data_IF_932767609708
#
_entry.id   IF_932767609708
#
_cell.length_a   1.000
_cell.length_b   1.000
_cell.length_c   1.000
_cell.angle_alpha   90.00
_cell.angle_beta   90.00
_cell.angle_gamma   90.00
#
_symmetry.space_group_name_H-M   'P 1'
#
loop_
_entity.id
_entity.type
_entity.pdbx_description
1 polymer ?
#
# COMPACT_ATOMS: atom_id res chain seq x y z
N UNK A 1 -4.89 -1.13 -16.40
CA UNK A 1 -3.50 -1.16 -16.95
C UNK A 1 -3.20 -2.31 -16.97
N UNK A 2 -3.10 -2.49 -15.39
CA UNK A 2 -2.36 -4.49 -15.64
C UNK A 2 -2.97 -5.22 -16.40
N UNK A 3 -4.05 -5.34 -16.80
CA UNK A 3 -5.44 -6.17 -17.12
C UNK A 3 -4.57 -6.17 -18.89
N UNK A 4 -4.39 -4.88 -19.33
CA UNK A 4 -4.27 -4.60 -20.87
C UNK A 4 -2.99 -5.14 -21.08
N UNK A 5 -2.40 -4.68 -19.96
CA UNK A 5 -0.90 -5.35 -20.38
C UNK A 5 -0.58 -6.96 -20.41
N UNK A 6 -1.09 -7.26 -19.52
CA UNK A 6 -1.21 -8.90 -19.57
C UNK A 6 -1.86 -9.14 -21.20
N UNK A 7 -3.21 -8.64 -21.42
CA UNK A 7 -3.38 -9.06 -22.89
C UNK A 7 -2.89 -9.22 -24.26
N UNK A 8 -2.22 -7.58 -24.37
CA UNK A 8 -0.88 -7.43 -24.83
C UNK A 8 0.40 -8.66 -24.75
N UNK A 9 0.75 -8.77 -23.73
CA UNK A 9 1.61 -10.17 -23.99
C UNK A 9 0.99 -11.21 -24.14
N UNK A 10 0.11 -11.88 -24.22
CA UNK A 10 -0.63 -12.57 -25.10
C UNK A 10 -1.31 -12.60 -25.63
N UNK A 11 -1.51 -12.04 -26.31
CA UNK A 11 -1.78 -11.22 -28.27
C UNK A 11 0.19 -12.07 -28.50
N UNK A 12 0.86 -11.64 -28.13
CA UNK A 12 2.45 -11.91 -28.77
C UNK A 12 3.26 -13.25 -28.27
N UNK A 13 2.45 -13.74 -27.58
CA UNK A 13 2.53 -14.99 -26.86
C UNK A 13 4.02 -14.85 -25.92
N UNK A 14 3.63 -14.09 -25.10
CA UNK A 14 4.98 -13.77 -24.08
C UNK A 14 4.03 -14.21 -22.55
N UNK A 15 5.17 -14.27 -22.03
CA UNK A 15 4.55 -14.13 -20.42
C UNK A 15 4.64 -12.93 -19.87
N UNK A 16 3.78 -12.46 -19.37
CA UNK A 16 3.76 -11.72 -18.47
C UNK A 16 4.33 -11.69 -16.62
N UNK A 17 5.06 -10.99 -16.68
CA UNK A 17 5.73 -11.17 -15.42
C UNK A 17 5.85 -9.90 -14.81
N UNK A 18 4.53 -9.85 -13.00
CA UNK A 18 4.15 -8.67 -12.60
C UNK A 18 5.08 -8.48 -11.14
N UNK A 19 5.84 -7.37 -11.60
CA UNK A 19 6.37 -7.68 -10.29
C UNK A 19 6.16 -6.07 -9.18
N UNK A 20 6.51 -6.32 -7.46
CA UNK A 20 5.93 -5.10 -7.29
C UNK A 20 5.87 -5.91 -5.43
N UNK A 21 5.96 -4.48 -4.48
CA UNK A 21 5.85 -5.01 -3.28
C UNK A 21 3.94 -4.16 -2.52
N UNK A 22 3.44 -3.47 -3.24
CA UNK A 22 2.55 -3.30 -2.70
C UNK A 22 1.28 -4.75 -2.93
N UNK A 23 1.14 -5.45 -2.12
CA UNK A 23 0.31 -6.16 -2.41
C UNK A 23 -0.92 -6.23 -2.69
N UNK A 24 -1.40 -5.49 -1.76
CA UNK A 24 -3.43 -4.53 -2.47
C UNK A 24 -3.28 -4.80 -3.65
N UNK A 25 -2.56 -4.50 -4.72
CA UNK A 25 -2.44 -4.43 -6.17
C UNK A 25 -2.21 -5.80 -6.33
N UNK A 26 -1.34 -6.98 -6.00
CA UNK A 26 -1.87 -8.28 -6.53
C UNK A 26 -3.24 -9.03 -6.03
N UNK A 27 -3.68 -8.59 -4.87
CA UNK A 27 -5.02 -8.93 -4.44
C UNK A 27 -5.67 -8.78 -4.78
N UNK A 28 -5.76 -7.18 -5.62
CA UNK A 28 -7.09 -6.63 -6.30
C UNK A 28 -7.07 -7.43 -8.59
N UNK A 29 -5.95 -7.52 -8.41
CA UNK A 29 -5.33 -8.53 -9.48
C UNK A 29 -6.43 -10.04 -9.77
N UNK A 30 -5.75 -10.97 -8.38
CA UNK A 30 -5.84 -11.94 -8.71
C UNK A 30 -7.44 -12.23 -7.30
N UNK A 31 -8.20 -11.67 -6.69
CA UNK A 31 -9.38 -11.98 -6.37
C UNK A 31 -10.19 -10.86 -6.76
N UNK A 32 -9.57 -9.89 -7.28
CA UNK A 32 -10.54 -9.10 -7.51
C UNK A 32 -11.24 -7.37 -7.24
N UNK A 33 -11.68 -6.58 -7.15
CA UNK A 33 -11.72 -5.62 -6.75
C UNK A 33 -13.02 -5.12 -6.31
N UNK A 34 -13.61 -4.80 -5.05
CA UNK A 34 -14.88 -4.57 -5.24
C UNK A 34 -15.51 -3.26 -5.48
N UNK A 35 -16.44 -3.49 -6.16
CA UNK A 35 -16.89 -2.35 -7.08
C UNK A 35 -17.99 -1.47 -6.26
N UNK A 36 -17.45 -0.54 -5.28
CA UNK A 36 -18.73 0.07 -4.53
C UNK A 36 -18.60 1.77 -5.27
N UNK A 37 -20.04 1.64 -5.32
CA UNK A 37 -20.12 3.46 -6.17
C UNK A 37 -19.31 4.36 -5.30
N UNK A 38 -18.78 5.44 -6.26
CA UNK A 38 -17.90 6.67 -6.02
C UNK A 38 -18.63 7.50 -4.87
N UNK A 39 -18.24 7.33 -4.05
CA UNK A 39 -18.92 8.42 -2.79
C UNK A 39 -17.90 10.04 -2.83
N UNK A 40 -18.76 11.12 -3.41
CA UNK A 40 -18.60 12.10 -3.10
C UNK A 40 -17.79 12.72 -2.10
N UNK A 41 -17.13 14.03 -2.73
CA UNK A 41 -16.03 14.27 -1.69
C UNK A 41 -16.51 15.17 -0.63
N UNK A 42 -17.20 15.84 -0.50
CA UNK A 42 -18.31 16.47 0.55
C UNK A 42 -18.89 15.67 1.28
N UNK A 43 -19.27 14.47 0.79
CA UNK A 43 -19.75 13.42 2.02
C UNK A 43 -18.59 12.70 2.63
N UNK A 44 -17.65 12.41 1.79
CA UNK A 44 -16.26 11.84 2.93
C UNK A 44 -16.01 12.94 3.61
N UNK A 45 -15.48 14.36 2.95
CA UNK A 45 -15.57 15.65 4.08
C UNK A 45 -16.09 15.80 5.44
N UNK A 46 -17.34 15.37 4.98
CA UNK A 46 -18.61 15.33 6.70
C UNK A 46 -18.24 14.24 7.48
N UNK A 47 -18.17 13.42 6.88
CA UNK A 47 -17.55 12.06 7.72
C UNK A 47 -16.45 12.26 8.01
N UNK A 48 -15.53 12.48 7.57
CA UNK A 48 -13.96 12.37 8.26
C UNK A 48 -13.86 13.90 9.36
N UNK A 49 -14.46 15.01 8.70
CA UNK A 49 -15.04 16.09 10.14
C UNK A 49 -15.73 15.19 11.56
N UNK A 50 -16.56 14.53 11.09
CA UNK A 50 -17.55 13.93 12.02
C UNK A 50 -16.02 13.24 13.26
N UNK A 51 -15.44 12.14 12.53
CA UNK A 51 -14.57 11.62 13.28
C UNK A 51 -13.84 12.48 13.74
N UNK A 52 -12.90 13.48 13.29
CA UNK A 52 -12.16 14.25 14.17
C UNK A 52 -12.67 15.21 15.30
N UNK A 53 -13.76 15.55 15.18
CA UNK A 53 -15.23 15.94 16.26
C UNK A 53 -15.13 14.87 17.62
N UNK A 54 -15.32 13.93 17.64
CA UNK A 54 -15.92 13.06 18.24
C UNK A 54 -14.96 12.02 18.54
N UNK A 55 -13.58 11.79 18.20
CA UNK A 55 -12.50 11.01 18.06
C UNK A 55 -12.67 9.00 18.00
N UNK A 56 -11.76 8.49 17.90
CA UNK A 56 -11.93 7.34 17.33
C UNK A 56 -12.88 5.82 17.79
N UNK A 57 -12.70 6.56 19.33
CA UNK A 57 -13.15 5.38 20.35
C UNK A 57 -14.68 5.79 19.84
N UNK A 58 -15.27 7.01 19.77
CA UNK A 58 -17.06 7.65 19.91
C UNK A 58 -17.32 7.09 18.34
N UNK A 59 -16.21 7.79 17.63
CA UNK A 59 -16.61 7.10 16.27
C UNK A 59 -17.00 5.69 16.21
N UNK A 60 -16.30 4.60 16.51
CA UNK A 60 -16.28 2.97 16.60
C UNK A 60 -17.84 2.98 16.61
N UNK A 61 -17.96 3.07 18.07
CA UNK A 61 -19.00 2.92 18.30
C UNK A 61 -20.39 3.47 17.60
N UNK A 62 -20.71 4.84 16.90
CA UNK A 62 -21.53 4.73 16.35
C UNK A 62 -21.46 4.35 14.79
N UNK A 63 -20.33 3.60 14.32
CA UNK A 63 -20.13 2.84 13.16
C UNK A 63 -20.50 1.83 13.56
N UNK A 64 -20.76 0.83 14.71
CA UNK A 64 -21.27 -0.06 15.23
C UNK A 64 -23.15 -0.03 15.41
N UNK A 65 -23.15 1.25 15.75
CA UNK A 65 -24.73 1.07 15.17
C UNK A 65 -25.27 1.19 14.52
N UNK A 66 -24.76 1.16 13.06
CA UNK A 66 -25.27 1.61 11.95
C UNK A 66 -25.18 0.20 11.28
N UNK A 67 -23.67 -0.73 11.36
CA UNK A 67 -23.26 -1.50 10.64
C UNK A 67 -22.92 -2.74 11.67
N UNK A 68 -23.83 -3.40 12.46
CA UNK A 68 -23.12 -4.49 13.58
C UNK A 68 -22.41 -5.09 13.07
N UNK A 69 -22.28 -5.89 11.54
CA UNK A 69 -21.54 -6.78 11.01
C UNK A 69 -19.38 -6.36 11.20
N UNK A 70 -19.57 -5.23 11.50
CA UNK A 70 -18.29 -4.70 11.40
C UNK A 70 -17.54 -5.58 12.66
N UNK A 71 -18.10 -5.44 13.35
CA UNK A 71 -17.57 -5.80 14.99
C UNK A 71 -16.04 -6.32 15.20
N UNK A 72 -16.43 -7.42 14.28
CA UNK A 72 -14.99 -8.41 14.30
C UNK A 72 -14.26 -8.58 13.33
N UNK A 73 -14.46 -7.59 12.44
CA UNK A 73 -13.64 -7.25 10.81
C UNK A 73 -12.98 -6.10 11.05
N UNK A 74 -13.45 -5.53 11.92
CA UNK A 74 -12.24 -4.36 11.68
C UNK A 74 -12.06 -4.12 12.95
N UNK A 75 -10.82 -3.97 13.79
CA UNK A 75 -10.18 -3.54 14.77
C UNK A 75 -10.42 -1.74 15.38
N UNK A 76 -10.92 -1.50 16.31
CA UNK A 76 -11.52 -0.64 16.97
C UNK A 76 -10.85 0.80 16.83
N UNK A 77 -9.12 0.16 16.62
CA UNK A 77 -8.37 1.62 16.63
C UNK A 77 -7.63 1.94 15.28
N UNK A 78 -8.51 0.85 14.45
CA UNK A 78 -7.82 1.22 12.62
C UNK A 78 -8.85 2.49 12.39
N UNK A 79 -8.25 3.65 12.37
CA UNK A 79 -9.32 4.37 12.12
C UNK A 79 -9.72 4.60 10.33
N UNK A 80 -8.61 4.46 9.58
CA UNK A 80 -8.73 4.28 8.31
C UNK A 80 -10.05 3.35 8.12
N UNK A 81 -10.16 2.05 8.01
CA UNK A 81 -11.22 1.29 7.45
C UNK A 81 -12.49 1.39 8.41
N UNK A 82 -12.43 1.90 9.87
CA UNK A 82 -13.24 2.47 10.28
C UNK A 82 -14.24 3.62 9.69
N UNK A 83 -13.60 4.39 9.82
CA UNK A 83 -13.75 5.72 8.37
C UNK A 83 -14.45 5.10 7.12
N UNK A 84 -13.69 4.38 6.27
CA UNK A 84 -14.47 3.85 5.55
C UNK A 84 -15.86 2.93 5.36
N UNK A 85 -15.52 2.15 5.93
CA UNK A 85 -16.81 1.20 6.42
C UNK A 85 -17.79 2.36 6.78
N UNK A 86 -17.87 2.91 7.66
CA UNK A 86 -18.86 4.30 7.82
C UNK A 86 -19.21 5.04 6.29
N UNK A 87 -18.19 5.60 5.31
CA UNK A 87 -18.69 6.24 4.60
C UNK A 87 -19.17 5.54 3.40
N UNK A 88 -18.59 4.33 3.19
CA UNK A 88 -19.76 3.24 2.46
C UNK A 88 -21.11 2.60 3.06
N UNK A 89 -21.49 2.41 4.40
CA UNK A 89 -22.77 2.03 5.27
C UNK A 89 -23.58 3.30 4.84
N UNK A 90 -23.11 4.81 5.26
CA UNK A 90 -23.89 5.87 4.86
C UNK A 90 -24.31 5.90 4.01
N UNK A 91 -23.32 5.99 3.08
CA UNK A 91 -23.38 6.53 1.45
C UNK A 91 -24.51 5.23 0.98
N UNK A 92 -24.44 3.81 0.84
CA UNK A 92 -24.90 2.59 0.11
C UNK A 92 -25.73 2.19 0.70
N UNK A 93 -26.07 2.63 2.14
CA UNK A 93 -27.03 1.47 3.08
C UNK A 93 -26.71 0.26 2.99
N UNK A 94 -25.41 0.01 2.20
CA UNK A 94 -25.22 -1.94 2.43
C UNK A 94 -23.81 -1.61 3.50
N UNK A 95 -23.77 -3.21 4.10
CA UNK A 95 -22.06 -2.76 4.86
C UNK A 95 -21.49 -3.20 3.64
N UNK A 96 -19.79 -2.43 4.30
CA UNK A 96 -18.97 -3.07 3.72
C UNK A 96 -18.75 -4.38 3.17
N UNK A 97 -18.71 -5.26 4.28
CA UNK A 97 -18.91 -6.94 4.37
C UNK A 97 -19.49 -7.07 3.83
N UNK A 98 -20.42 -6.87 3.29
CA UNK A 98 -21.47 -7.50 2.19
C UNK A 98 -20.95 -7.23 0.49
N UNK A 99 -20.15 -5.80 0.59
CA UNK A 99 -19.64 -5.78 -0.72
C UNK A 99 -19.04 -6.88 -0.95
N UNK A 100 -17.76 -7.04 -0.06
CA UNK A 100 -16.50 -7.68 -0.32
C UNK A 100 -17.39 -9.42 -0.56
N UNK A 101 -18.06 -9.51 0.33
CA UNK A 101 -18.53 -10.76 0.05
C UNK A 101 -18.85 -11.12 -1.62
N UNK A 102 -19.04 -10.04 -2.40
CA UNK A 102 -19.48 -10.18 -3.30
C UNK A 102 -18.53 -9.90 -4.55
N UNK A 103 -17.42 -10.00 -3.91
CA UNK A 103 -16.28 -9.40 -5.10
C UNK A 103 -16.00 -10.95 -6.24
N UNK A 104 -15.65 -10.28 -7.28
CA UNK A 104 -15.51 -11.42 -8.22
C UNK A 104 -14.14 -11.04 -8.77
N UNK A 105 -13.24 -12.01 -8.90
CA UNK A 105 -11.91 -11.79 -10.49
C UNK A 105 -12.60 -11.94 -11.50
N UNK A 106 -11.43 -10.99 -12.62
CA UNK A 106 -11.50 -11.01 -13.77
C UNK A 106 -10.87 -13.06 -14.14
N UNK A 107 -10.24 -13.37 -13.40
CA UNK A 107 -8.87 -14.20 -13.27
C UNK A 107 -9.24 -15.57 -12.40
N UNK A 108 -8.94 -16.88 -13.12
CA UNK A 108 -9.13 -17.89 -11.98
C UNK A 108 -7.74 -18.04 -11.04
N UNK A 109 -7.98 -19.15 -10.48
CA UNK A 109 -6.49 -18.98 -9.12
C UNK A 109 -5.64 -19.48 -9.81
N UNK A 110 -5.58 -20.40 -10.95
CA UNK A 110 -4.67 -20.95 -11.75
C UNK A 110 -4.21 -19.73 -12.70
N UNK A 111 -4.60 -18.81 -13.10
CA UNK A 111 -4.16 -17.75 -14.13
C UNK A 111 -2.81 -17.16 -13.61
N UNK A 112 -2.25 -17.32 -12.38
CA UNK A 112 -1.06 -16.95 -12.05
C UNK A 112 -0.49 -17.59 -11.16
N UNK A 113 1.32 -17.83 -11.93
CA UNK A 113 2.41 -18.56 -10.68
C UNK A 113 2.38 -17.40 -10.01
N UNK A 114 2.13 -17.91 -8.53
CA UNK A 114 2.65 -16.57 -7.57
C UNK A 114 3.69 -17.15 -6.52
N UNK A 115 4.51 -15.97 -6.63
CA UNK A 115 5.89 -15.99 -5.57
C UNK A 115 5.77 -14.84 -4.86
N UNK A 116 6.42 -15.54 -4.03
CA UNK A 116 6.79 -14.46 -2.50
C UNK A 116 8.01 -14.39 -2.67
N UNK A 117 8.96 -13.27 -2.64
CA UNK A 117 10.18 -13.37 -2.21
C UNK A 117 10.37 -13.06 -0.82
N UNK A 118 10.93 -14.19 0.13
CA UNK A 118 11.36 -14.12 1.27
C UNK A 118 12.54 -13.60 1.31
N UNK A 119 12.89 -12.59 1.89
CA UNK A 119 14.45 -12.36 1.91
C UNK A 119 15.12 -12.22 3.25
N UNK A 120 16.02 -12.44 3.66
CA UNK A 120 16.50 -12.41 5.07
C UNK A 120 16.49 -11.11 5.74
N UNK A 121 16.01 -11.20 6.50
CA UNK A 121 16.00 -9.77 7.56
C UNK A 121 17.21 -8.77 7.23
N UNK A 122 18.36 -9.91 7.66
CA UNK A 122 19.80 -8.81 8.12
C UNK A 122 20.16 -8.18 6.66
N UNK A 123 20.14 -9.22 5.52
CA UNK A 123 20.77 -8.35 4.16
C UNK A 123 19.64 -8.02 3.55
N UNK A 124 18.54 -7.52 3.89
CA UNK A 124 17.53 -6.23 3.62
C UNK A 124 17.94 -5.16 4.20
N UNK A 125 17.93 -5.37 5.42
CA UNK A 125 18.53 -4.21 6.24
C UNK A 125 19.96 -3.65 5.59
N UNK A 126 20.53 -4.44 5.17
CA UNK A 126 21.79 -4.00 5.35
C UNK A 126 21.95 -3.35 3.62
N UNK A 127 20.94 -4.22 2.47
CA UNK A 127 20.35 -3.34 1.22
C UNK A 127 19.81 -2.21 1.68
N UNK A 128 19.11 -2.07 2.49
CA UNK A 128 18.16 -0.57 2.81
C UNK A 128 19.53 0.49 3.11
N UNK A 129 20.29 0.10 4.11
CA UNK A 129 20.88 1.29 4.55
C UNK A 129 21.74 2.04 3.12
N UNK A 130 22.39 0.45 2.66
CA UNK A 130 23.17 1.38 1.55
C UNK A 130 22.48 1.92 0.24
N UNK A 131 21.44 1.51 0.01
CA UNK A 131 20.26 1.86 -1.12
C UNK A 131 19.69 3.49 -0.44
N UNK A 132 19.53 4.04 0.80
CA UNK A 132 19.37 5.24 1.39
C UNK A 132 20.27 6.39 1.05
N UNK A 133 22.19 5.61 1.09
CA UNK A 133 22.99 6.44 1.10
C UNK A 133 23.06 6.33 -0.06
N UNK A 134 22.71 5.65 -1.30
CA UNK A 134 23.13 5.83 -2.70
C UNK A 134 21.47 6.86 -3.46
N UNK A 135 20.73 6.83 -2.88
CA UNK A 135 19.58 7.75 -3.05
C UNK A 135 19.57 9.39 -2.99
N UNK A 136 20.83 9.48 -1.72
CA UNK A 136 21.20 10.81 -1.12
C UNK A 136 22.36 10.96 -2.42
N UNK A 137 23.47 10.56 -2.64
CA UNK A 137 24.01 10.13 -3.89
C UNK A 137 23.98 10.72 -5.12
N UNK A 138 23.11 10.14 -5.86
CA UNK A 138 22.21 9.92 -7.28
C UNK A 138 21.62 11.60 -6.98
N UNK A 139 21.59 12.46 -6.43
CA UNK A 139 20.65 13.51 -6.12
C UNK A 139 19.50 13.55 -5.86
N UNK A 140 18.72 12.90 -4.95
CA UNK A 140 17.25 13.03 -4.62
C UNK A 140 17.08 14.13 -3.85
N UNK A 141 17.89 15.00 -3.02
CA UNK A 141 18.23 16.31 -2.53
C UNK A 141 17.61 16.91 -3.98
N UNK A 142 18.38 17.32 -4.81
CA UNK A 142 18.14 18.37 -6.32
C UNK A 142 16.80 17.86 -6.63
N UNK A 143 16.07 16.38 -6.40
CA UNK A 143 14.64 16.41 -7.17
C UNK A 143 14.06 16.43 -6.00
N UNK A 144 13.73 16.42 -4.46
CA UNK A 144 13.15 17.21 -3.59
C UNK A 144 12.48 18.72 -3.78
N UNK A 145 13.93 19.66 -3.71
CA UNK A 145 14.20 20.50 -4.28
C UNK A 145 13.34 20.80 -5.50
N UNK A 146 13.60 20.61 -6.22
CA UNK A 146 12.36 21.00 -7.53
C UNK A 146 10.72 20.37 -7.30
N UNK A 147 11.08 19.43 -6.88
CA UNK A 147 9.45 19.20 -6.08
C UNK A 147 9.03 19.79 -5.25
N UNK A 148 9.70 21.03 -3.89
CA UNK A 148 9.13 21.42 -3.30
C UNK A 148 8.64 22.88 -4.01
N UNK A 149 9.25 23.51 -5.65
CA UNK A 149 9.28 24.25 -6.26
C UNK A 149 8.20 24.36 -7.13
N UNK A 150 7.25 23.24 -6.95
CA UNK A 150 6.31 22.47 -8.26
C UNK A 150 4.97 22.87 -6.96
N UNK A 151 5.34 23.23 -6.36
CA UNK A 151 4.21 23.16 -4.63
C UNK A 151 2.42 22.49 -4.50
N UNK A 152 3.20 21.03 -4.66
CA UNK A 152 2.36 19.99 -5.26
C UNK A 152 1.17 19.79 -3.46
N UNK A 153 -0.03 19.72 -3.53
CA UNK A 153 -0.60 19.68 -2.12
C UNK A 153 -0.16 18.43 -1.42
N UNK A 154 -0.45 18.88 -0.39
CA UNK A 154 0.52 17.62 1.25
C UNK A 154 -0.54 16.58 0.95
N UNK A 155 -1.78 16.60 0.58
CA UNK A 155 -2.80 15.52 0.37
C UNK A 155 -2.48 14.83 -0.67
N UNK A 156 -2.24 15.09 -1.52
CA UNK A 156 -1.51 13.97 -2.69
C UNK A 156 -0.63 12.71 -2.02
N UNK A 157 -0.53 11.57 -2.93
CA UNK A 157 0.52 10.63 -2.70
C UNK A 157 1.95 10.84 -2.69
N UNK A 158 2.08 11.43 -3.97
CA UNK A 158 3.48 11.99 -4.48
C UNK A 158 4.24 12.51 -2.76
N UNK A 159 3.41 13.34 -2.14
CA UNK A 159 3.79 14.48 -1.51
C UNK A 159 4.19 13.68 0.24
N UNK A 160 4.26 12.53 0.20
CA UNK A 160 3.78 11.28 1.20
C UNK A 160 5.15 10.30 0.79
N UNK A 161 5.81 10.40 -0.17
CA UNK A 161 6.90 9.51 -0.25
C UNK A 161 7.94 9.29 0.82
N UNK A 162 8.34 8.11 0.75
CA UNK A 162 9.86 8.50 1.43
C UNK A 162 10.91 9.49 1.54
N UNK A 163 11.49 9.73 2.24
CA UNK A 163 12.69 10.66 1.75
C UNK A 163 11.94 12.16 1.61
N UNK A 164 10.99 12.59 0.99
CA UNK A 164 10.29 13.78 0.85
C UNK A 164 10.70 14.66 2.22
N UNK A 165 9.67 14.44 3.25
CA UNK A 165 9.66 14.88 4.21
C UNK A 165 11.06 15.26 4.84
N UNK A 166 11.99 13.90 4.97
CA UNK A 166 12.57 13.82 5.74
C UNK A 166 14.10 15.00 5.19
N UNK A 167 14.30 14.69 3.49
CA UNK A 167 15.02 15.92 2.65
C UNK A 167 14.67 17.44 2.71
N UNK A 168 13.55 18.16 3.28
CA UNK A 168 13.32 18.83 3.93
C UNK A 168 13.62 19.72 5.19
N UNK A 169 13.16 18.67 5.92
CA UNK A 169 14.05 18.72 7.29
C UNK A 169 15.35 19.02 7.14
N UNK A 170 16.01 18.35 6.06
CA UNK A 170 17.74 18.50 5.91
C UNK A 170 17.61 20.17 5.21
N UNK A 171 17.25 20.46 4.05
CA UNK A 171 17.16 21.52 3.21
C UNK A 171 16.60 22.86 3.95
N UNK A 172 15.77 22.46 5.44
CA UNK A 172 15.47 23.89 6.14
C UNK A 172 16.85 23.82 7.56
N UNK A 173 18.05 22.98 7.36
CA UNK A 173 18.90 22.86 8.30
C UNK A 173 18.76 22.28 9.65
N UNK A 174 17.99 21.34 9.68
CA UNK A 174 16.90 21.29 10.98
C UNK A 174 17.86 20.19 11.37
N UNK A 175 18.14 19.32 10.64
CA UNK A 175 18.87 17.72 10.43
C UNK A 175 20.36 17.79 9.51
N UNK A 176 21.31 16.83 9.97
CA UNK A 176 22.49 16.32 9.50
C UNK A 176 21.91 15.81 8.43
N UNK A 177 23.48 15.21 7.64
CA UNK A 177 23.02 14.24 6.20
C UNK A 177 23.27 12.92 7.05
N UNK A 178 24.10 12.79 7.97
CA UNK A 178 23.60 11.66 8.62
C UNK A 178 22.32 11.10 9.38
N UNK A 179 21.77 12.08 9.80
CA UNK A 179 20.27 11.75 10.19
C UNK A 179 19.83 11.70 9.28
N UNK A 180 19.61 12.61 8.02
CA UNK A 180 18.82 12.26 7.08
C UNK A 180 18.88 10.70 6.47
N UNK A 181 20.30 10.24 6.00
CA UNK A 181 20.56 8.93 5.79
C UNK A 181 19.22 7.43 6.81
N UNK A 182 19.79 8.39 8.12
CA UNK A 182 19.08 7.07 8.63
C UNK A 182 17.78 7.36 9.20
N UNK A 183 17.28 8.30 9.22
CA UNK A 183 15.74 8.76 9.33
C UNK A 183 15.03 8.27 7.69
N UNK A 184 15.38 8.46 6.95
CA UNK A 184 15.01 7.47 5.52
C UNK A 184 15.02 5.70 5.53
N UNK A 185 16.26 5.22 6.27
CA UNK A 185 16.91 4.03 6.68
C UNK A 185 15.45 3.12 7.32
N UNK A 186 15.13 3.83 8.60
CA UNK A 186 14.21 3.42 9.42
C UNK A 186 13.17 3.27 8.78
N UNK A 187 12.39 5.22 7.74
CA UNK A 187 11.49 4.70 7.90
C UNK A 187 11.26 3.09 6.41
N UNK A 188 11.57 3.13 6.04
CA UNK A 188 12.13 2.39 4.69
C UNK A 188 12.34 0.69 5.30
N UNK A 189 12.73 0.66 6.37
CA UNK A 189 12.54 -0.55 7.16
C UNK A 189 11.29 -0.70 7.81
N UNK A 190 10.50 0.47 7.95
CA UNK A 190 9.20 0.21 9.04
C UNK A 190 8.00 -0.03 7.58
N UNK A 191 8.67 0.68 6.16
CA UNK A 191 7.85 0.11 5.12
C UNK A 191 7.94 -1.37 5.13
N UNK A 192 9.10 -1.73 4.89
CA UNK A 192 9.15 -3.32 4.37
C UNK A 192 8.95 -4.33 5.38
N UNK A 193 8.98 -3.87 6.33
CA UNK A 193 7.82 -4.33 8.06
C UNK A 193 6.60 -4.85 7.37
N UNK A 194 6.44 -3.57 6.97
CA UNK A 194 4.18 -3.55 7.09
C UNK A 194 4.40 -4.61 5.78
N UNK A 195 5.54 -4.70 4.74
CA UNK A 195 5.49 -5.66 3.34
C UNK A 195 5.12 -7.01 4.11
N UNK A 196 5.96 -7.21 4.74
CA UNK A 196 6.28 -8.45 5.29
C UNK A 196 5.28 -9.37 6.21
N UNK A 197 4.77 -8.51 6.77
CA UNK A 197 3.14 -8.80 7.82
C UNK A 197 1.94 -8.89 7.10
N UNK A 198 2.24 -8.23 5.40
CA UNK A 198 0.65 -8.02 5.11
C UNK A 198 0.94 -9.38 4.18
N UNK A 199 2.38 -9.94 3.87
CA UNK A 199 2.34 -10.70 2.42
C UNK A 199 2.26 -12.58 3.63
N UNK A 200 2.88 -11.97 4.83
CA UNK A 200 2.28 -13.17 5.59
C UNK A 200 1.03 -13.31 6.16
N UNK A 201 0.19 -12.35 6.00
CA UNK A 201 -1.25 -12.32 6.45
C UNK A 201 -2.04 -12.49 4.92
N UNK A 202 -1.85 -12.68 4.33
CA UNK A 202 -2.69 -13.08 2.55
C UNK A 202 -1.82 -13.14 1.39
N UNK A 203 -1.05 -13.74 1.83
CA UNK A 203 0.12 -14.69 0.51
C UNK A 203 0.75 -15.93 1.02
N UNK A 204 -0.44 -16.85 1.23
CA UNK A 204 -0.46 -18.04 2.34
C UNK A 204 -0.05 -19.35 1.31
N UNK A 205 -0.80 -18.98 0.24
CA UNK A 205 -0.89 -19.62 -0.80
C UNK A 205 -0.12 -19.66 -2.14
N UNK A 206 0.69 -18.44 -1.86
CA UNK A 206 2.32 -18.66 -2.80
C UNK A 206 3.30 -19.15 -2.47
N UNK A 207 4.02 -19.47 -3.45
CA UNK A 207 5.32 -20.17 -3.38
C UNK A 207 6.22 -19.18 -3.12
N UNK A 208 6.50 -19.28 -1.53
CA UNK A 208 7.88 -19.15 -0.65
C UNK A 208 9.06 -19.21 -1.75
N UNK A 209 9.67 -18.01 -2.08
CA UNK A 209 11.17 -18.62 -2.66
C UNK A 209 12.05 -17.55 -2.20
N UNK A 210 13.26 -17.88 -2.07
CA UNK A 210 14.46 -17.05 -1.24
C UNK A 210 15.46 -16.65 -2.82
N UNK A 211 15.93 -15.30 -2.90
CA UNK A 211 16.25 -14.61 -3.53
C UNK A 211 17.39 -15.54 -4.15
N UNK A 212 18.15 -16.26 -3.99
CA UNK A 212 19.25 -17.37 -4.90
C UNK A 212 18.38 -18.32 -5.55
N UNK A 213 17.28 -18.53 -5.32
CA UNK A 213 16.36 -19.73 -6.09
C UNK A 213 15.49 -18.90 -7.15
N UNK A 214 15.91 -17.25 -7.57
CA UNK A 214 14.88 -16.90 -8.19
C UNK A 214 15.68 -17.28 -9.66
N UNK A 215 16.88 -17.39 -9.88
CA UNK A 215 17.11 -17.48 -10.92
C UNK A 215 17.15 -19.04 -11.44
N UNK A 216 17.15 -19.78 -10.88
CA UNK A 216 16.88 -21.45 -11.19
C UNK A 216 15.71 -21.29 -12.00
N UNK A 217 14.31 -20.46 -10.92
CA UNK A 217 12.98 -20.57 -11.82
C UNK A 217 12.86 -19.98 -12.61
N UNK A 218 13.50 -18.70 -13.09
CA UNK A 218 13.26 -17.87 -14.15
C UNK A 218 13.73 -18.71 -15.64
N UNK A 219 14.76 -19.46 -15.09
CA UNK A 219 15.08 -20.37 -16.42
C UNK A 219 13.99 -21.70 -17.00
N UNK A 220 13.22 -21.76 -15.86
CA UNK A 220 11.77 -22.68 -16.03
C UNK A 220 10.88 -22.03 -16.81
N UNK A 221 10.48 -20.78 -16.60
CA UNK A 221 9.53 -20.72 -17.42
C UNK A 221 9.91 -19.65 -18.57
#
# INVERSE_FOLDING_TARGET
>A
MAKQKILQCKKIKKTPILVGGTGLYFKALTEGLVNIPKIPNNFRNKVRNLHKRIGQQKFFQKLLQIDPLIKDQINSLDTQRSIRAYEIKSFTKKSMISWFKNTKSDYSHNDFFKICIDFPRKDLIERINQRSENIIKLGAISEVRRFIKMRVPKNKSLSKAIGINEIKQYLQKKIQIEQLIEKISIKTRQYAKRQSTWARGNMKDWNKLKPSGLDKLLKKI
#
